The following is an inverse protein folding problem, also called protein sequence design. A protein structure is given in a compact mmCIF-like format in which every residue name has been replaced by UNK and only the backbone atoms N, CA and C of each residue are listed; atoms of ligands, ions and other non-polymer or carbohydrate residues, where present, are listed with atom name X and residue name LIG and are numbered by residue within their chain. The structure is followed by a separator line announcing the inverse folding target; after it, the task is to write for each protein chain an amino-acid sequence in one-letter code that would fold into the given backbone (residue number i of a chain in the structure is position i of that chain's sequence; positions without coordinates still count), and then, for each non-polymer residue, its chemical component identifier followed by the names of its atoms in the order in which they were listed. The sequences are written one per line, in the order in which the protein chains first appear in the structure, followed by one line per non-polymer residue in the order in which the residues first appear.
data_IF_666078918671
#
_entry.id   IF_666078918671
#
_cell.length_a   1.000
_cell.length_b   1.000
_cell.length_c   1.000
_cell.angle_alpha   90.00
_cell.angle_beta   90.00
_cell.angle_gamma   90.00
#
_symmetry.space_group_name_H-M   'P 1'
#
loop_
_entity.id
_entity.type
_entity.pdbx_description
1 polymer ?
#
# COMPACT_ATOMS: atom_id res chain seq x y z
N UNK A 1 9.38 -7.49 -5.68
CA UNK A 1 8.43 -6.81 -4.35
C UNK A 1 8.24 -8.17 -4.19
N UNK A 2 7.93 -9.16 -4.59
CA UNK A 2 7.47 -10.56 -4.09
C UNK A 2 8.72 -11.31 -3.63
N UNK A 3 9.80 -11.31 -3.96
CA UNK A 3 11.10 -11.73 -2.95
C UNK A 3 11.21 -11.27 -1.86
N UNK A 4 10.69 -10.18 -1.59
CA UNK A 4 10.57 -10.03 -0.12
C UNK A 4 9.30 -10.17 0.56
N UNK A 5 8.49 -10.96 0.46
CA UNK A 5 7.42 -10.95 0.82
C UNK A 5 7.82 -12.14 1.84
N UNK A 6 8.16 -13.37 2.14
CA UNK A 6 8.82 -14.04 3.25
C UNK A 6 9.13 -13.24 4.38
N UNK A 7 9.87 -12.42 4.06
CA UNK A 7 10.79 -11.57 5.33
C UNK A 7 9.46 -10.69 6.06
N UNK A 8 8.52 -9.85 4.69
CA UNK A 8 7.47 -8.98 5.08
C UNK A 8 6.33 -9.78 6.07
N UNK A 9 6.24 -11.40 6.08
CA UNK A 9 5.14 -11.79 6.14
C UNK A 9 5.73 -12.37 7.99
N UNK A 10 6.85 -12.75 7.93
CA UNK A 10 7.81 -12.80 8.98
C UNK A 10 8.03 -11.73 9.90
N UNK A 11 8.26 -10.64 9.42
CA UNK A 11 7.95 -9.42 10.10
C UNK A 11 6.25 -9.03 10.65
N UNK A 12 5.76 -9.03 10.06
CA UNK A 12 4.02 -8.84 10.51
C UNK A 12 3.82 -10.09 11.82
N UNK A 13 4.37 -11.49 11.66
CA UNK A 13 4.02 -12.15 12.12
C UNK A 13 4.73 -11.83 13.55
N UNK A 14 6.20 -11.64 13.91
CA UNK A 14 6.75 -10.91 14.93
C UNK A 14 6.02 -10.35 15.28
N UNK A 15 6.18 -9.23 15.16
CA UNK A 15 5.28 -8.68 16.24
C UNK A 15 3.68 -8.27 15.99
N UNK A 16 3.22 -9.46 15.82
CA UNK A 16 1.52 -10.03 16.22
C UNK A 16 0.85 -8.72 15.44
N UNK A 17 1.04 -8.36 14.25
CA UNK A 17 0.48 -7.22 13.73
C UNK A 17 -0.66 -7.66 13.09
N UNK A 18 -1.97 -7.80 12.79
CA UNK A 18 -3.27 -8.26 12.51
C UNK A 18 -3.34 -7.72 11.08
N UNK A 19 -3.50 -8.54 10.41
CA UNK A 19 -3.88 -8.24 8.50
C UNK A 19 -4.74 -9.20 7.88
N UNK A 20 -5.59 -8.65 6.94
CA UNK A 20 -6.49 -9.51 6.37
C UNK A 20 -5.97 -10.06 4.94
N UNK A 21 -5.23 -9.44 3.92
CA UNK A 21 -4.84 -9.18 3.27
C UNK A 21 -3.68 -8.41 2.49
N UNK A 22 -2.74 -9.21 2.02
CA UNK A 22 -1.02 -8.60 1.19
C UNK A 22 -1.46 -8.35 0.47
N UNK A 23 -1.13 -7.43 -0.52
CA UNK A 23 -1.12 -7.04 -2.35
C UNK A 23 0.08 -6.79 -2.20
N UNK A 24 1.21 -7.35 -3.06
CA UNK A 24 2.30 -6.64 -3.43
C UNK A 24 2.25 -6.71 -4.94
N UNK A 25 3.47 -5.84 -5.09
CA UNK A 25 4.08 -6.13 -7.07
C UNK A 25 4.98 -7.04 -7.00
N UNK A 26 4.25 -7.87 -8.56
CA UNK A 26 4.63 -9.04 -8.58
C UNK A 26 6.53 -8.77 -9.20
N UNK A 27 7.10 -9.70 -9.85
CA UNK A 27 8.12 -9.88 -10.53
C UNK A 27 8.09 -9.53 -11.39
N UNK A 28 8.96 -8.50 -12.04
CA UNK A 28 9.23 -7.65 -13.16
C UNK A 28 8.01 -6.66 -13.61
N UNK A 29 7.51 -6.36 -12.42
CA UNK A 29 6.72 -5.37 -12.87
C UNK A 29 7.29 -3.94 -12.43
N UNK A 30 7.67 -3.18 -13.29
CA UNK A 30 8.74 -1.81 -12.92
C UNK A 30 7.35 -0.92 -13.12
N UNK A 31 6.30 -0.83 -13.03
CA UNK A 31 5.39 0.61 -12.64
C UNK A 31 5.84 1.06 -11.50
N UNK A 32 5.96 2.25 -11.38
CA UNK A 32 6.03 3.10 -10.53
C UNK A 32 4.86 2.91 -9.70
N UNK A 33 5.60 2.97 -7.92
CA UNK A 33 4.55 2.53 -6.62
C UNK A 33 3.46 2.95 -6.30
N UNK A 34 3.51 4.62 -7.34
CA UNK A 34 1.93 5.36 -7.54
C UNK A 34 1.00 4.62 -8.08
N UNK A 35 1.39 4.24 -9.59
CA UNK A 35 0.16 3.76 -10.48
C UNK A 35 -0.38 2.44 -10.02
N UNK A 36 0.92 1.46 -9.21
CA UNK A 36 0.39 0.19 -8.95
C UNK A 36 -0.53 0.55 -7.55
N UNK A 37 -0.18 1.28 -6.92
CA UNK A 37 -1.01 1.51 -5.66
C UNK A 37 -2.62 1.99 -6.02
N UNK A 38 -2.45 3.03 -7.02
CA UNK A 38 -3.82 3.49 -7.82
C UNK A 38 -4.56 2.40 -8.21
N UNK A 39 -4.01 1.10 -8.81
CA UNK A 39 -5.05 0.38 -9.29
C UNK A 39 -5.48 -0.65 -8.28
N UNK A 40 -4.55 -0.59 -7.54
CA UNK A 40 -5.06 -1.87 -6.16
C UNK A 40 -6.15 -1.14 -5.75
N UNK A 41 -6.15 0.21 -5.58
CA UNK A 41 -7.73 0.72 -5.03
C UNK A 41 -8.99 0.37 -5.68
N UNK A 42 -8.77 0.52 -7.59
CA UNK A 42 -9.84 0.35 -7.96
C UNK A 42 -10.20 -1.17 -8.07
N UNK A 43 -8.89 -1.99 -7.63
CA UNK A 43 -9.48 -3.51 -7.52
C UNK A 43 -10.40 -3.62 -6.72
N UNK A 44 -9.61 -3.06 -5.46
CA UNK A 44 -10.43 -2.99 -4.23
C UNK A 44 -11.97 -3.01 -4.18
N UNK A 45 -12.63 -1.64 -4.78
CA UNK A 45 -13.43 -0.70 -5.37
C UNK A 45 -14.23 -2.09 -5.78
N UNK A 46 -14.24 -2.23 -7.49
CA UNK A 46 -14.22 -3.02 -8.16
C UNK A 46 -15.00 -4.23 -7.06
N UNK A 47 -14.12 -5.30 -6.16
CA UNK A 47 -14.59 -6.37 -5.12
C UNK A 47 -15.70 -5.42 -4.38
N UNK A 48 -15.99 -4.59 -3.93
CA UNK A 48 -16.80 -4.20 -3.04
C UNK A 48 -16.38 -3.55 -1.86
N UNK A 49 -15.11 -3.01 -1.59
CA UNK A 49 -14.57 -2.87 -0.41
C UNK A 49 -15.07 -1.29 -0.34
N UNK A 50 -14.88 -1.01 1.01
CA UNK A 50 -15.49 0.40 1.47
C UNK A 50 -13.95 0.89 1.95
N UNK A 51 -13.60 1.89 1.11
CA UNK A 51 -11.71 2.11 1.37
C UNK A 51 -11.84 3.88 2.25
N UNK A 52 -12.09 3.71 3.25
CA UNK A 52 -12.09 4.35 5.06
C UNK A 52 -10.93 5.51 5.09
N UNK A 53 -10.05 4.51 4.95
CA UNK A 53 -8.37 5.28 5.38
C UNK A 53 -7.61 4.49 5.22
N UNK A 54 -6.14 5.17 4.80
CA UNK A 54 -4.81 5.01 4.17
C UNK A 54 -3.79 5.46 5.19
N UNK A 55 -2.46 4.87 5.62
CA UNK A 55 -1.52 5.10 6.25
C UNK A 55 -0.46 5.61 5.07
N UNK A 56 0.53 5.94 4.70
CA UNK A 56 1.44 6.35 3.49
C UNK A 56 2.64 7.46 4.63
N UNK A 57 3.96 7.08 3.74
CA UNK A 57 5.05 7.79 4.22
C UNK A 57 5.19 8.56 3.25
N UNK A 58 5.29 8.04 2.02
CA UNK A 58 5.56 8.61 0.27
C UNK A 58 4.56 9.88 0.23
N UNK A 59 5.21 10.94 0.09
CA UNK A 59 4.35 11.93 -0.13
C UNK A 59 3.50 12.01 -1.82
N UNK A 60 3.87 11.03 -2.11
CA UNK A 60 3.30 10.82 -4.04
C UNK A 60 1.82 9.88 -3.94
N UNK A 61 2.28 8.88 -3.16
CA UNK A 61 0.90 8.13 -2.82
C UNK A 61 -0.03 8.63 -1.81
N UNK A 62 0.20 9.61 -1.23
CA UNK A 62 -0.46 10.06 -0.05
C UNK A 62 -1.51 11.29 -0.88
N UNK A 63 -0.70 11.89 -2.03
CA UNK A 63 -1.68 13.17 -2.82
C UNK A 63 -2.65 12.05 -3.83
N UNK A 64 -1.90 10.89 -4.12
CA UNK A 64 -2.76 9.45 -5.38
C UNK A 64 -3.95 9.28 -4.34
N UNK A 65 -3.86 8.98 -3.15
CA UNK A 65 -4.97 8.72 -2.02
C UNK A 65 -6.02 9.53 -1.90
N UNK A 66 -5.82 10.70 -1.78
CA UNK A 66 -6.18 11.59 -1.63
C UNK A 66 -7.28 12.29 -3.31
N UNK A 67 -6.24 12.09 -4.07
CA UNK A 67 -6.93 12.44 -5.25
C UNK A 67 -8.10 11.21 -5.73
N UNK A 68 -7.94 9.88 -4.93
CA UNK A 68 -8.69 8.93 -5.26
C UNK A 68 -9.86 9.09 -4.04
N UNK A 69 -10.52 10.20 -3.42
CA UNK A 69 -10.71 10.16 -2.41
C UNK A 69 -11.04 9.34 -1.28
N UNK A 70 -9.65 9.08 -1.18
CA UNK A 70 -9.22 8.07 0.12
C UNK A 70 -8.49 9.09 1.39
N UNK A 71 -9.42 8.81 2.02
CA UNK A 71 -8.79 9.92 3.05
C UNK A 71 -7.28 9.33 3.64
N UNK A 72 -6.30 10.29 3.79
CA UNK A 72 -4.74 9.43 3.98
C UNK A 72 -3.99 10.38 5.14
N UNK A 73 -3.59 9.33 6.22
CA UNK A 73 -2.83 9.80 7.18
C UNK A 73 -1.17 10.03 6.69
N UNK A 74 0.03 10.57 6.55
CA UNK A 74 0.76 11.10 6.09
C UNK A 74 1.58 10.70 7.59
N UNK A 75 2.80 9.42 7.35
CA UNK A 75 3.36 9.34 8.84
C UNK A 75 4.85 9.58 8.10
N UNK A 76 5.66 9.95 8.68
CA UNK A 76 7.08 10.46 8.20
C UNK A 76 7.89 9.63 8.50
N UNK A 77 8.83 8.69 7.67
CA UNK A 77 9.62 7.40 7.38
C UNK A 77 10.83 7.81 8.08
N UNK A 78 11.25 9.05 7.18
CA UNK A 78 12.75 9.31 7.38
C UNK A 78 13.20 8.83 6.42
N UNK A 79 12.51 8.05 5.42
CA UNK A 79 13.34 7.58 3.94
C UNK A 79 13.53 8.26 2.68
N UNK A 80 12.50 9.34 2.97
CA UNK A 80 12.08 10.01 1.92
C UNK A 80 12.13 11.61 2.30
N UNK A 81 13.12 12.38 1.78
CA UNK A 81 12.93 14.12 1.94
C UNK A 81 11.86 14.83 1.30
#
# INVERSE_FOLDING_TARGET
PVRVQRQTLAWLERYKLRWDLLIMRDYGDYMAAREFKQWTVDDLRRFGFELALAFEDDRRNLEMFRAEGVPCVYIHSGYYD
#
